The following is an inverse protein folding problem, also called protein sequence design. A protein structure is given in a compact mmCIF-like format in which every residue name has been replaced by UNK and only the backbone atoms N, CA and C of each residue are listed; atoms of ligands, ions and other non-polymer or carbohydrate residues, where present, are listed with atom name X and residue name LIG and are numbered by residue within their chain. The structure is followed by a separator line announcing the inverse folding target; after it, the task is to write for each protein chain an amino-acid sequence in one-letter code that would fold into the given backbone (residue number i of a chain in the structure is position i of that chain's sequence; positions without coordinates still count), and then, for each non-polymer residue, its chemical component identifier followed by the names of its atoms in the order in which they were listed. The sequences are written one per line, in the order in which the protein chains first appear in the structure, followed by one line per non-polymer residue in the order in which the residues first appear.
data_IF_774213400372
#
_entry.id   IF_774213400372
#
_cell.length_a   1.000
_cell.length_b   1.000
_cell.length_c   1.000
_cell.angle_alpha   90.00
_cell.angle_beta   90.00
_cell.angle_gamma   90.00
#
_symmetry.space_group_name_H-M   'P 1'
#
loop_
_entity.id
_entity.type
_entity.pdbx_description
1 polymer ?
#
# COMPACT_ATOMS: atom_id res chain seq x y z
N UNK A 1 -3.70 -1.27 -3.45
CA UNK A 1 -2.18 -0.94 -2.97
C UNK A 1 -1.33 -1.72 -3.96
N UNK A 2 0.29 -0.92 -3.91
CA UNK A 2 1.02 -1.51 -4.34
C UNK A 2 2.35 -1.31 -3.69
N UNK A 3 3.16 -2.76 -3.63
CA UNK A 3 4.45 -3.11 -2.58
C UNK A 3 5.65 -3.25 -3.19
N UNK A 4 5.62 -3.33 -4.46
CA UNK A 4 6.76 -2.82 -5.35
C UNK A 4 6.95 -2.70 -6.61
N UNK A 5 7.78 -2.15 -7.13
CA UNK A 5 7.92 -1.74 -8.58
C UNK A 5 8.61 -2.94 -9.27
N UNK A 6 8.92 -3.57 -9.09
CA UNK A 6 9.88 -4.82 -9.68
C UNK A 6 8.61 -5.47 -9.65
N UNK A 7 8.18 -5.65 -10.97
CA UNK A 7 7.63 -7.13 -11.74
C UNK A 7 7.29 -8.53 -11.03
N UNK A 8 8.72 -8.78 -11.34
CA UNK A 8 9.35 -10.57 -10.94
C UNK A 8 9.28 -10.61 -9.45
N UNK A 9 9.33 -9.66 -8.61
CA UNK A 9 9.27 -9.44 -7.22
C UNK A 9 7.49 -9.70 -6.82
N UNK A 10 6.84 -8.75 -7.07
CA UNK A 10 5.39 -8.57 -7.41
C UNK A 10 4.66 -10.21 -7.89
N UNK A 11 5.11 -10.20 -8.71
CA UNK A 11 4.59 -11.97 -8.47
C UNK A 11 4.67 -12.94 -7.80
N UNK A 12 6.43 -12.92 -7.49
CA UNK A 12 6.64 -13.77 -5.54
C UNK A 12 5.86 -13.40 -4.49
N UNK A 13 5.88 -12.50 -4.66
CA UNK A 13 4.70 -11.92 -3.38
C UNK A 13 3.46 -11.47 -3.59
N UNK A 14 2.99 -11.17 -4.21
CA UNK A 14 1.94 -10.73 -4.31
C UNK A 14 0.72 -12.13 -5.83
N UNK A 15 1.12 -13.44 -5.43
CA UNK A 15 0.47 -14.56 -6.94
C UNK A 15 -0.70 -14.28 -7.40
N UNK A 16 -0.84 -14.50 -8.66
CA UNK A 16 -2.45 -14.60 -8.49
C UNK A 16 -3.40 -13.43 -8.48
N UNK A 17 -2.81 -11.97 -8.39
CA UNK A 17 -3.07 -10.97 -8.57
C UNK A 17 -2.43 -9.94 -9.68
N UNK A 18 -3.50 -8.43 -10.10
CA UNK A 18 -2.84 -7.80 -10.97
C UNK A 18 -1.50 -7.28 -10.40
N UNK A 19 -0.63 -7.08 -11.25
CA UNK A 19 0.74 -6.67 -11.19
C UNK A 19 0.97 -5.29 -10.87
N UNK A 20 2.06 -4.83 -10.30
CA UNK A 20 2.28 -3.43 -10.48
C UNK A 20 1.73 -2.52 -11.34
N UNK A 21 2.54 -3.08 -12.64
CA UNK A 21 1.88 -2.01 -13.73
C UNK A 21 0.68 -2.11 -14.37
N UNK A 22 -0.06 -3.28 -14.58
CA UNK A 22 -1.67 -3.27 -14.53
C UNK A 22 -2.16 -2.55 -13.57
N UNK A 23 -1.71 -2.60 -12.21
CA UNK A 23 -2.52 -1.50 -11.52
C UNK A 23 -2.29 0.09 -11.51
N UNK A 24 -1.16 0.33 -11.90
CA UNK A 24 -0.47 1.31 -11.65
C UNK A 24 -1.46 2.09 -13.58
N UNK A 25 -1.33 1.16 -14.56
CA UNK A 25 -2.29 1.67 -15.73
C UNK A 25 -3.65 1.65 -15.01
N UNK A 26 -4.43 1.17 -14.57
CA UNK A 26 -5.50 1.89 -13.89
C UNK A 26 -5.56 2.60 -12.88
N UNK A 27 -4.82 3.13 -12.28
CA UNK A 27 -4.64 4.51 -11.39
C UNK A 27 -4.52 5.82 -12.66
N UNK A 28 -3.88 5.80 -13.65
CA UNK A 28 -3.52 6.47 -14.86
C UNK A 28 -5.34 6.46 -15.57
N UNK A 29 -6.11 5.71 -15.82
CA UNK A 29 -7.02 5.60 -16.09
C UNK A 29 -8.16 6.56 -15.19
N UNK A 30 -7.78 6.84 -13.64
CA UNK A 30 -9.27 7.12 -13.05
C UNK A 30 -8.62 8.57 -12.78
N UNK A 31 -7.26 8.71 -12.95
CA UNK A 31 -6.65 10.04 -13.17
C UNK A 31 -7.67 10.70 -14.38
N UNK A 32 -7.42 10.15 -15.26
CA UNK A 32 -7.51 10.56 -16.85
C UNK A 32 -9.51 10.99 -17.12
N UNK A 33 -9.82 10.20 -15.89
CA UNK A 33 -11.47 10.36 -15.60
C UNK A 33 -11.88 11.12 -14.50
N UNK A 34 -10.44 11.95 -14.06
CA UNK A 34 -10.96 12.78 -12.54
C UNK A 34 -11.73 12.17 -11.57
N UNK A 35 -11.18 10.84 -11.31
CA UNK A 35 -11.79 10.16 -10.16
C UNK A 35 -10.64 10.38 -9.10
N UNK A 36 -10.44 10.74 -8.08
CA UNK A 36 -9.29 10.98 -7.28
C UNK A 36 -8.68 9.14 -6.35
N UNK A 37 -7.93 8.60 -6.17
CA UNK A 37 -7.52 7.50 -5.61
C UNK A 37 -6.07 7.80 -4.71
N UNK A 38 -6.57 6.96 -3.81
CA UNK A 38 -5.84 6.84 -2.76
C UNK A 38 -4.93 5.09 -2.55
N UNK A 39 -3.79 4.94 -2.33
CA UNK A 39 -2.99 3.97 -2.56
C UNK A 39 -2.51 3.49 -1.07
N UNK A 40 -2.86 2.31 -1.08
CA UNK A 40 -1.98 1.64 0.06
C UNK A 40 -0.24 0.84 -0.16
N UNK A 41 0.66 1.53 0.73
CA UNK A 41 1.93 1.14 0.35
C UNK A 41 1.90 0.56 1.50
N UNK A 42 1.65 -0.71 1.46
CA UNK A 42 1.99 -1.92 2.78
C UNK A 42 0.93 -2.84 1.81
N UNK A 43 1.92 -4.05 2.28
CA UNK A 43 2.96 -4.61 2.97
C UNK A 43 4.30 -4.43 2.52
N UNK A 44 5.02 -3.21 3.12
CA UNK A 44 6.73 -3.59 3.20
C UNK A 44 7.37 -4.50 3.97
N UNK A 45 7.76 -5.33 2.98
CA UNK A 45 8.68 -6.64 3.43
C UNK A 45 9.73 -6.64 3.79
N UNK A 46 10.53 -6.46 5.19
CA UNK A 46 11.89 -6.27 5.74
C UNK A 46 12.80 -7.40 4.86
N UNK A 47 13.81 -6.60 4.36
CA UNK A 47 15.07 -7.31 3.55
C UNK A 47 14.29 -8.10 2.11
N UNK A 48 13.10 -7.33 2.15
CA UNK A 48 12.61 -7.99 0.78
C UNK A 48 12.44 -7.04 -0.60
N UNK A 49 11.40 -6.22 0.15
CA UNK A 49 11.04 -4.99 -0.96
C UNK A 49 10.84 -3.41 -0.02
N UNK A 50 11.98 -3.41 1.33
CA UNK A 50 11.82 -2.30 2.32
C UNK A 50 13.43 -1.49 1.84
N UNK A 51 13.12 -1.23 0.47
CA UNK A 51 14.69 -0.14 -0.22
C UNK A 51 14.41 0.94 -0.49
N UNK A 52 14.72 2.30 -0.49
CA UNK A 52 14.70 3.36 -0.98
C UNK A 52 13.94 3.53 -2.71
N UNK A 53 14.91 2.82 -3.17
CA UNK A 53 14.79 2.61 -4.68
C UNK A 53 13.16 2.22 -4.93
N UNK A 54 12.91 1.17 -4.80
CA UNK A 54 11.59 0.53 -4.58
C UNK A 54 10.28 1.44 -4.21
N UNK A 55 10.52 2.38 -2.81
CA UNK A 55 9.71 2.92 -2.87
C UNK A 55 9.39 4.00 -3.18
N UNK A 56 11.05 4.65 -3.68
CA UNK A 56 10.77 5.85 -4.48
C UNK A 56 9.94 5.53 -5.74
N UNK A 57 10.33 4.64 -6.44
CA UNK A 57 9.84 4.09 -8.10
C UNK A 57 8.01 3.85 -7.88
N UNK A 58 7.86 3.59 -6.39
CA UNK A 58 6.28 3.48 -6.55
C UNK A 58 5.74 4.90 -6.00
N UNK A 59 6.31 5.99 -5.62
CA UNK A 59 6.08 7.35 -4.98
C UNK A 59 5.85 7.85 -6.53
N UNK A 60 7.14 7.33 -7.18
CA UNK A 60 6.80 8.59 -8.96
C UNK A 60 5.88 7.80 -9.56
N UNK A 61 5.23 6.35 -9.64
CA UNK A 61 4.28 6.20 -10.14
C UNK A 61 2.98 6.81 -9.99
N UNK A 62 2.72 6.62 -8.59
CA UNK A 62 1.69 8.06 -7.54
C UNK A 62 1.75 8.89 -7.97
N UNK A 63 3.37 9.79 -8.30
CA UNK A 63 2.92 11.06 -8.60
C UNK A 63 2.27 11.23 -10.46
N UNK A 64 3.52 10.61 -11.25
CA UNK A 64 2.46 10.58 -12.36
C UNK A 64 1.27 10.48 -11.94
N UNK A 65 0.90 9.34 -11.77
CA UNK A 65 -1.12 9.02 -11.31
C UNK A 65 -1.95 9.72 -10.70
N UNK A 66 -1.30 11.16 -10.55
CA UNK A 66 -1.81 12.44 -9.59
C UNK A 66 -2.65 11.42 -8.19
N UNK A 67 -2.30 10.82 -7.51
CA UNK A 67 -3.33 10.02 -6.85
C UNK A 67 -3.07 11.31 -5.24
N UNK A 68 -4.40 11.15 -4.90
CA UNK A 68 -4.48 11.91 -3.53
C UNK A 68 -3.99 11.87 -2.45
N UNK A 69 -3.68 10.70 -2.04
CA UNK A 69 -3.19 10.59 -0.92
C UNK A 69 -2.41 8.75 -0.79
N UNK A 70 -1.50 8.45 -0.15
CA UNK A 70 -0.72 7.48 0.48
C UNK A 70 -0.71 6.80 1.81
N UNK A 71 -1.39 5.85 2.17
CA UNK A 71 -1.87 5.40 3.08
C UNK A 71 -0.06 4.47 3.50
N UNK A 72 -0.19 4.62 4.40
CA UNK A 72 1.45 4.19 4.99
C UNK A 72 1.32 4.22 6.67
N UNK A 73 1.30 3.40 7.40
CA UNK A 73 1.38 3.05 9.12
C UNK A 73 2.88 2.95 9.12
N UNK A 74 3.27 2.43 8.04
CA UNK A 74 4.78 1.50 8.84
C UNK A 74 5.30 0.68 7.73
N UNK A 75 6.56 0.70 7.56
CA UNK A 75 7.37 0.49 6.78
C UNK A 75 8.13 -1.14 7.14
N UNK A 76 6.66 -1.86 7.17
CA UNK A 76 6.67 -3.28 7.80
C UNK A 76 5.19 -4.22 7.28
N UNK A 77 5.51 -5.42 8.13
CA UNK A 77 3.89 -6.66 8.27
C UNK A 77 3.22 -6.74 9.41
N UNK A 78 2.58 -6.55 9.10
CA UNK A 78 1.71 -7.79 10.67
C UNK A 78 1.60 -8.93 10.32
N UNK A 79 1.61 -9.89 11.13
CA UNK A 79 1.77 -11.16 11.38
C UNK A 79 1.34 -11.64 12.34
N UNK A 80 -0.35 -12.01 11.44
CA UNK A 80 -1.30 -12.41 12.38
C UNK A 80 -1.22 -14.01 12.52
N UNK A 81 -2.17 -14.80 13.63
CA UNK A 81 -2.25 -16.11 13.77
C UNK A 81 -2.75 -16.91 12.24
N UNK A 82 -1.61 -18.06 12.21
CA UNK A 82 -2.12 -18.70 11.05
C UNK A 82 -1.43 -17.68 9.35
N UNK A 83 -1.31 -16.79 9.67
CA UNK A 83 -0.88 -16.09 8.66
C UNK A 83 0.89 -15.98 8.56
N UNK A 84 1.26 -16.26 9.61
CA UNK A 84 3.17 -16.04 10.02
C UNK A 84 3.56 -17.51 9.35
N UNK A 85 2.47 -18.40 9.96
CA UNK A 85 3.29 -20.05 9.42
C UNK A 85 2.87 -20.30 7.68
N UNK A 86 2.22 -18.98 6.98
CA UNK A 86 2.17 -18.94 5.67
C UNK A 86 3.64 -18.19 5.09
N UNK A 87 3.64 -17.57 5.81
CA UNK A 87 4.40 -16.09 5.32
C UNK A 87 5.99 -16.87 5.70
N UNK A 88 6.43 -17.51 6.57
CA UNK A 88 7.31 -18.49 6.78
C UNK A 88 7.58 -19.23 5.92
N UNK A 89 6.43 -20.21 5.70
CA UNK A 89 6.77 -21.33 4.57
C UNK A 89 7.17 -20.65 2.90
N UNK A 90 6.48 -19.57 2.78
CA UNK A 90 6.56 -18.66 1.41
C UNK A 90 7.85 -17.97 1.44
N UNK A 91 8.93 -17.71 2.75
CA UNK A 91 10.20 -16.96 3.37
C UNK A 91 11.32 -18.26 2.43
N UNK A 92 11.12 -19.33 2.83
CA UNK A 92 11.75 -20.81 2.83
C UNK A 92 11.78 -20.91 1.34
N UNK A 93 10.60 -21.29 0.47
CA UNK A 93 10.22 -21.52 -1.15
C UNK A 93 10.81 -20.23 -1.90
N UNK A 94 10.70 -18.89 -1.07
CA UNK A 94 10.59 -18.00 -2.38
C UNK A 94 12.22 -17.22 -2.29
N UNK A 95 13.15 -17.15 -0.60
CA UNK A 95 14.11 -16.24 0.02
C UNK A 95 14.60 -16.91 0.60
N UNK A 96 15.42 -18.37 0.11
CA UNK A 96 16.37 -19.36 1.18
C UNK A 96 17.12 -18.45 1.91
N UNK A 97 17.10 -18.61 3.56
CA UNK A 97 17.82 -18.44 4.67
C UNK A 97 17.18 -17.00 5.21
N UNK A 98 16.15 -16.74 4.81
CA UNK A 98 15.96 -15.44 5.11
C UNK A 98 14.90 -15.71 6.19
N UNK A 99 14.09 -16.75 5.95
CA UNK A 99 13.14 -17.07 7.40
C UNK A 99 13.62 -17.17 8.74
N UNK A 100 15.19 -17.34 8.69
CA UNK A 100 15.87 -17.31 9.97
C UNK A 100 16.66 -16.01 10.48
N UNK A 101 16.45 -15.51 9.55
CA UNK A 101 17.37 -13.77 9.64
C UNK A 101 15.82 -13.24 10.23
N UNK A 102 14.28 -13.72 10.00
CA UNK A 102 13.59 -12.97 10.55
C UNK A 102 13.15 -13.64 11.86
N UNK A 103 13.27 -14.46 12.00
CA UNK A 103 13.04 -15.41 13.59
C UNK A 103 14.02 -15.01 14.57
N UNK A 104 15.49 -14.74 14.01
CA UNK A 104 16.64 -14.15 15.22
C UNK A 104 16.12 -12.85 15.44
N UNK A 105 15.88 -11.66 14.33
CA UNK A 105 15.46 -10.46 14.49
C UNK A 105 14.12 -10.16 15.65
N UNK A 106 12.98 -10.65 15.01
CA UNK A 106 11.68 -10.18 15.48
C UNK A 106 11.40 -11.28 16.33
N UNK A 107 11.74 -12.50 16.45
CA UNK A 107 10.90 -13.47 16.93
C UNK A 107 9.56 -13.75 16.79
N UNK A 108 8.91 -13.69 18.05
CA UNK A 108 7.54 -13.83 18.05
C UNK A 108 6.63 -12.32 17.80
N UNK A 109 6.99 -11.14 17.34
CA UNK A 109 6.52 -10.18 17.38
C UNK A 109 5.32 -9.96 15.95
N UNK A 110 4.21 -9.40 16.58
CA UNK A 110 3.25 -9.28 16.00
C UNK A 110 3.65 -8.17 14.73
N UNK A 111 4.01 -6.83 14.90
CA UNK A 111 4.33 -6.35 14.14
C UNK A 111 5.88 -6.12 13.24
N UNK A 112 5.95 -6.29 12.46
CA UNK A 112 7.98 -6.71 11.80
C UNK A 112 7.73 -5.24 11.02
N UNK A 113 8.69 -4.57 11.75
CA UNK A 113 8.79 -3.33 10.91
C UNK A 113 10.67 -3.21 10.16
N UNK A 114 10.76 -2.50 8.93
CA UNK A 114 12.21 -2.83 8.48
C UNK A 114 12.73 -1.75 9.32
N UNK A 115 14.40 -2.54 9.42
CA UNK A 115 15.43 -1.94 10.30
C UNK A 115 15.59 -0.38 10.34
N UNK A 116 15.66 -0.27 8.71
CA UNK A 116 15.49 1.20 8.70
C UNK A 116 14.36 2.21 8.13
N UNK A 117 12.96 1.35 8.73
CA UNK A 117 11.98 2.18 8.88
C UNK A 117 11.80 3.62 9.45
N UNK A 118 12.57 3.90 9.79
CA UNK A 118 12.61 5.45 10.36
C UNK A 118 12.96 6.67 9.54
N UNK A 119 14.23 5.93 8.41
CA UNK A 119 15.09 6.39 7.57
C UNK A 119 14.01 6.74 6.27
N UNK A 120 13.03 5.09 6.20
CA UNK A 120 12.12 5.44 5.01
C UNK A 120 11.03 5.64 5.24
N UNK A 121 10.42 6.27 6.54
CA UNK A 121 9.27 6.60 6.74
C UNK A 121 9.40 8.57 6.56
N UNK A 122 10.58 9.01 6.89
CA UNK A 122 11.11 10.45 6.40
C UNK A 122 10.98 10.54 5.08
N UNK A 123 11.85 9.92 4.30
CA UNK A 123 12.10 10.10 2.81
C UNK A 123 11.20 10.23 2.24
N UNK A 124 10.05 9.04 2.61
CA UNK A 124 8.44 8.82 2.41
C UNK A 124 7.77 10.16 2.41
N UNK A 125 7.54 11.01 3.68
CA UNK A 125 6.97 11.63 3.79
C UNK A 125 7.68 13.49 3.31
N UNK A 126 8.65 13.15 3.27
CA UNK A 126 9.64 14.74 2.16
C UNK A 126 8.66 14.91 0.99
N UNK A 127 8.88 13.28 0.26
CA UNK A 127 9.04 13.21 -0.83
C UNK A 127 7.83 13.62 -1.41
N UNK A 128 6.07 13.08 -0.31
CA UNK A 128 4.98 13.12 -0.19
C UNK A 128 4.80 15.33 -0.16
N UNK A 129 5.79 15.25 0.36
CA UNK A 129 5.46 16.73 0.97
C UNK A 129 6.22 17.38 -0.42
N UNK A 130 6.75 17.24 -1.15
CA UNK A 130 7.30 18.38 -2.22
C UNK A 130 6.37 17.94 -3.24
N UNK A 131 5.63 16.73 -3.04
CA UNK A 131 4.90 16.95 -4.82
C UNK A 131 2.99 16.80 -4.27
N UNK A 132 3.27 17.90 -3.09
CA UNK A 132 1.64 17.83 -2.46
C UNK A 132 0.64 16.53 -2.46
N UNK A 133 1.09 15.23 -2.37
CA UNK A 133 0.33 13.80 -2.12
C UNK A 133 0.13 13.71 -0.55
N UNK A 134 -1.01 13.71 0.14
CA UNK A 134 -1.90 13.66 1.13
C UNK A 134 -0.84 12.42 1.95
N UNK A 135 -0.65 12.28 2.81
CA UNK A 135 0.25 11.24 3.53
C UNK A 135 0.10 11.19 5.01
N UNK A 136 -0.98 11.90 5.66
CA UNK A 136 -1.83 11.90 7.04
C UNK A 136 -3.10 10.70 6.72
N UNK A 137 -3.03 9.68 7.94
CA UNK A 137 -3.66 8.51 7.56
C UNK A 137 -4.91 9.08 8.04
N UNK A 138 -4.91 10.09 9.33
CA UNK A 138 -6.24 10.79 9.78
C UNK A 138 -6.94 11.25 8.58
N UNK A 139 -6.52 12.32 7.51
CA UNK A 139 -7.01 13.18 6.20
C UNK A 139 -7.21 12.57 5.92
N UNK A 140 -6.58 11.20 5.62
CA UNK A 140 -7.22 10.67 4.37
C UNK A 140 -8.27 9.35 4.54
N UNK A 141 -8.55 9.13 5.66
CA UNK A 141 -9.62 8.60 6.49
C UNK A 141 -11.00 9.42 6.52
N UNK A 142 -10.97 10.33 7.02
CA UNK A 142 -11.12 11.48 6.49
C UNK A 142 -12.24 12.01 5.65
N UNK A 143 -11.60 11.57 4.74
CA UNK A 143 -11.56 12.47 3.07
C UNK A 143 -12.68 10.46 2.42
N UNK A 144 -11.72 9.68 2.80
CA UNK A 144 -12.57 8.18 2.39
C UNK A 144 -13.92 8.15 2.88
N UNK A 145 -14.38 8.67 3.99
CA UNK A 145 -15.44 8.62 4.86
C UNK A 145 -16.12 10.03 4.32
N UNK A 146 -15.90 10.79 3.57
CA UNK A 146 -16.73 12.29 3.38
C UNK A 146 -17.09 12.29 1.64
N UNK A 147 -18.51 11.78 2.47
CA UNK A 147 -19.71 11.63 0.96
C UNK A 147 -20.38 12.75 0.82
N UNK A 148 -20.75 13.07 -0.51
CA UNK A 148 -21.82 13.77 -0.78
C UNK A 148 -22.87 13.29 -0.11
N UNK A 149 -23.84 14.27 0.45
CA UNK A 149 -25.51 14.42 0.81
C UNK A 149 -25.99 13.90 -0.35
N UNK A 150 -26.41 12.74 -0.60
CA UNK A 150 -27.38 12.25 -1.43
C UNK A 150 -28.47 13.23 -1.19
N UNK A 151 -28.89 13.64 -2.27
CA UNK A 151 -30.39 14.40 -2.21
C UNK A 151 -31.45 13.26 -2.26
N UNK A 152 -31.94 13.32 -0.58
CA UNK A 152 -32.62 12.13 -0.20
C UNK A 152 -33.95 12.42 -1.72
N UNK A 153 -33.95 11.00 -2.33
CA UNK A 153 -34.49 11.19 -3.51
C UNK A 153 -36.26 11.17 -3.25
N UNK A 154 -36.88 11.93 -3.04
CA UNK A 154 -38.38 11.20 -2.79
C UNK A 154 -38.94 10.38 -3.34
N UNK A 155 -39.19 9.40 -2.75
CA UNK A 155 -39.74 8.43 -2.74
C UNK A 155 -41.32 8.93 -3.01
N UNK A 156 -41.60 9.44 -4.41
CA UNK A 156 -42.87 9.11 -4.85
C UNK A 156 -43.73 7.78 -4.57
N UNK A 157 -44.66 8.22 -3.70
CA UNK A 157 -45.68 7.08 -3.48
C UNK A 157 -46.11 6.69 -4.53
N UNK A 158 -46.95 5.47 -4.88
CA UNK A 158 -47.51 4.95 -6.16
C UNK A 158 -49.21 5.83 -6.09
N UNK A 159 -49.14 6.56 -4.94
CA UNK A 159 -50.40 7.35 -4.78
C UNK A 159 -50.26 8.52 -5.39
N UNK A 160 -49.09 9.08 -5.70
CA UNK A 160 -49.05 10.50 -6.04
C UNK A 160 -49.30 11.08 -7.29
N UNK A 161 -49.70 9.68 -8.19
CA UNK A 161 -49.99 9.53 -9.54
C UNK A 161 -51.57 9.81 -10.05
#
# INVERSE_FOLDING_TARGET
TLTTADEDLCRKIEPNVSTTKERFEVLKQMRDAGIPTVVWLSPILPFINDTWENISAILDMCIEAKVYGILCFDMGVTLRDGNREYFYRQLDRQFPGLKDKYIRIYGNQYIISSPDNKRLMKLFGEKCDEYGIVHNNDLIFEYLHTFEEKQAAEQMSLWDL
#
